data_IF_074537092550
#
_entry.id   IF_074537092550
#
_cell.length_a   1.000
_cell.length_b   1.000
_cell.length_c   1.000
_cell.angle_alpha   90.00
_cell.angle_beta   90.00
_cell.angle_gamma   90.00
#
_symmetry.space_group_name_H-M   'P 1'
#
loop_
_entity.id
_entity.type
_entity.pdbx_description
1 polymer ?
#
# COMPACT_ATOMS: atom_id res chain seq x y z
N UNK A 1 -37.49 2.46 23.67
CA UNK A 1 -37.00 2.08 22.57
C UNK A 1 -35.66 1.72 22.52
N UNK A 2 -35.46 0.61 22.15
CA UNK A 2 -34.13 -0.35 22.58
C UNK A 2 -32.99 0.48 21.45
N UNK A 3 -32.12 1.00 21.29
CA UNK A 3 -31.10 0.76 20.32
C UNK A 3 -30.28 -0.11 20.41
N UNK A 4 -30.45 -0.75 18.93
CA UNK A 4 -29.84 -1.98 18.51
C UNK A 4 -28.46 -1.30 18.05
N UNK A 5 -27.37 -1.25 19.20
CA UNK A 5 -26.23 -1.56 19.05
C UNK A 5 -25.88 -2.57 17.87
N UNK A 6 -25.83 -2.26 16.79
CA UNK A 6 -25.62 -3.22 15.51
C UNK A 6 -23.75 -3.37 16.11
N UNK A 7 -23.41 -4.56 16.37
CA UNK A 7 -22.12 -4.56 16.52
C UNK A 7 -21.74 -4.85 15.39
N UNK A 8 -20.48 -4.34 15.02
CA UNK A 8 -19.43 -4.65 14.00
C UNK A 8 -19.09 -6.08 13.63
N UNK A 9 -18.79 -6.36 15.02
CA UNK A 9 -18.57 -8.03 15.00
C UNK A 9 -19.52 -8.78 14.45
N UNK A 10 -20.60 -8.58 14.09
CA UNK A 10 -21.90 -9.57 13.08
C UNK A 10 -21.18 -9.89 11.64
N UNK A 11 -21.28 -8.42 11.39
CA UNK A 11 -21.47 -8.06 10.22
C UNK A 11 -19.77 -8.90 9.75
N UNK A 12 -18.69 -8.85 10.38
CA UNK A 12 -17.29 -9.13 10.04
C UNK A 12 -17.51 -10.98 10.07
N UNK A 13 -18.60 -11.38 11.07
CA UNK A 13 -17.82 -12.70 11.37
C UNK A 13 -17.55 -14.15 10.36
N UNK A 14 -17.98 -13.65 9.27
CA UNK A 14 -17.80 -14.79 7.58
C UNK A 14 -15.82 -14.22 7.82
N UNK A 15 -15.88 -13.13 7.52
CA UNK A 15 -14.23 -12.87 7.36
C UNK A 15 -13.20 -13.50 8.47
N UNK A 16 -13.47 -13.32 9.39
CA UNK A 16 -13.30 -12.73 10.86
C UNK A 16 -13.04 -14.85 11.21
N UNK A 17 -14.05 -14.95 10.63
CA UNK A 17 -13.83 -16.83 10.66
C UNK A 17 -12.48 -17.39 9.44
N UNK A 18 -13.06 -17.28 8.54
CA UNK A 18 -11.96 -17.35 7.64
C UNK A 18 -10.98 -16.84 7.77
N UNK A 19 -10.23 -15.70 8.34
CA UNK A 19 -9.15 -14.61 8.70
C UNK A 19 -8.22 -15.61 10.05
N UNK A 20 -9.32 -16.50 11.20
CA UNK A 20 -8.95 -17.01 12.18
C UNK A 20 -8.68 -18.76 11.74
N UNK A 21 -9.01 -19.33 10.79
CA UNK A 21 -9.68 -21.12 10.63
C UNK A 21 -8.39 -21.13 9.34
N UNK A 22 -8.43 -20.34 8.51
CA UNK A 22 -7.66 -20.66 7.49
C UNK A 22 -6.26 -20.77 7.61
N UNK A 23 -5.64 -21.87 6.82
CA UNK A 23 -4.25 -22.22 7.14
C UNK A 23 -3.61 -20.96 6.12
N UNK A 24 -2.06 -20.79 6.75
CA UNK A 24 -1.31 -19.02 6.37
C UNK A 24 -1.53 -19.81 4.31
N UNK A 25 -0.77 -20.60 3.93
CA UNK A 25 -1.49 -20.75 2.64
C UNK A 25 -2.76 -20.63 1.54
N UNK A 26 -3.77 -20.49 2.54
CA UNK A 26 -5.17 -20.03 2.13
C UNK A 26 -5.85 -18.73 1.96
N UNK A 27 -4.56 -17.92 2.45
CA UNK A 27 -4.87 -16.76 3.02
C UNK A 27 -4.06 -15.86 2.40
N UNK A 28 -5.10 -15.72 0.96
CA UNK A 28 -4.85 -14.97 0.13
C UNK A 28 -5.07 -13.58 -0.34
N UNK A 29 -4.51 -12.58 -0.60
CA UNK A 29 -4.98 -11.37 -0.82
C UNK A 29 -6.53 -11.48 -1.76
N UNK A 30 -6.64 -12.20 -2.69
CA UNK A 30 -7.64 -12.09 -3.61
C UNK A 30 -8.58 -12.40 -2.60
N UNK A 31 -8.23 -13.91 -1.78
CA UNK A 31 -9.76 -14.72 -0.76
C UNK A 31 -9.99 -13.50 0.00
N UNK A 32 -9.32 -13.58 0.54
CA UNK A 32 -9.76 -11.79 1.76
C UNK A 32 -10.59 -11.03 1.16
N UNK A 33 -10.19 -10.51 0.11
CA UNK A 33 -10.67 -9.39 -0.63
C UNK A 33 -12.09 -9.98 -0.90
N UNK A 34 -12.05 -10.79 -1.67
CA UNK A 34 -13.41 -11.63 -1.66
C UNK A 34 -14.53 -12.24 -0.63
N UNK A 35 -13.90 -12.54 0.52
CA UNK A 35 -14.61 -12.94 1.35
C UNK A 35 -15.29 -11.27 2.01
N UNK A 36 -14.51 -10.17 1.88
CA UNK A 36 -14.46 -8.35 2.25
C UNK A 36 -15.73 -8.50 1.61
N UNK A 37 -16.19 -8.69 0.20
CA UNK A 37 -17.45 -8.35 -0.60
C UNK A 37 -18.37 -9.43 -0.61
N UNK A 38 -17.84 -10.14 0.12
CA UNK A 38 -19.31 -11.22 0.47
C UNK A 38 -20.26 -10.88 1.62
N UNK A 39 -19.10 -9.28 2.45
CA UNK A 39 -19.00 -9.14 3.66
C UNK A 39 -20.45 -7.75 3.57
N UNK A 40 -19.69 -6.78 2.51
CA UNK A 40 -19.65 -5.11 2.41
C UNK A 40 -20.47 -5.55 0.88
N UNK A 41 -20.52 -4.12 0.01
CA UNK A 41 -20.30 -4.23 -1.71
C UNK A 41 -18.86 -4.14 -1.74
N UNK A 42 -18.83 -4.42 -3.15
CA UNK A 42 -17.42 -3.70 -4.05
C UNK A 42 -17.33 -2.56 -3.93
N UNK A 43 -16.03 -1.86 -3.11
CA UNK A 43 -14.95 -0.86 -3.23
C UNK A 43 -13.71 -0.64 -3.85
N UNK A 44 -13.24 0.54 -3.57
CA UNK A 44 -12.01 0.66 -4.11
C UNK A 44 -11.10 -0.37 -3.88
N UNK A 45 -9.66 -0.46 -3.79
CA UNK A 45 -9.04 -0.85 -3.41
C UNK A 45 -8.37 -0.46 -1.70
N UNK A 46 -8.06 1.00 -1.76
CA UNK A 46 -8.01 1.25 -1.03
C UNK A 46 -9.15 1.50 0.28
N UNK A 47 -10.09 1.39 0.35
CA UNK A 47 -11.25 1.16 0.88
C UNK A 47 -11.36 -0.28 1.45
N UNK A 48 -11.00 -1.08 0.29
CA UNK A 48 -10.93 -2.83 0.93
C UNK A 48 -9.54 -2.99 2.19
N UNK A 49 -8.76 -2.50 1.56
CA UNK A 49 -7.77 -2.70 2.73
C UNK A 49 -7.83 -1.87 4.21
N UNK A 50 -8.39 -0.65 4.01
CA UNK A 50 -8.36 -0.07 5.09
C UNK A 50 -9.29 -0.92 5.66
N UNK A 51 -10.92 -1.27 5.28
CA UNK A 51 -11.53 -1.88 6.37
C UNK A 51 -10.75 -3.21 6.72
N UNK A 52 -9.91 -3.88 6.35
CA UNK A 52 -9.84 -5.28 6.58
C UNK A 52 -8.53 -4.81 7.26
N UNK A 53 -7.74 -3.55 7.42
CA UNK A 53 -6.75 -3.44 8.41
C UNK A 53 -7.48 -2.79 9.67
N UNK A 54 -8.81 -2.53 9.86
CA UNK A 54 -9.80 -2.04 10.49
C UNK A 54 -10.18 -2.98 11.42
N UNK A 55 -10.39 -4.32 10.87
CA UNK A 55 -10.62 -5.73 10.92
C UNK A 55 -9.95 -6.58 12.19
N UNK A 56 -8.58 -5.98 11.48
CA UNK A 56 -7.76 -7.10 11.89
C UNK A 56 -7.17 -6.37 13.35
N UNK A 57 -7.24 -5.21 13.41
CA UNK A 57 -6.99 -4.13 14.38
C UNK A 57 -7.96 -4.49 15.82
N UNK A 58 -9.47 -4.30 15.07
CA UNK A 58 -10.40 -5.22 16.49
C UNK A 58 -10.57 -6.83 16.62
N UNK A 59 -10.04 -7.18 15.93
CA UNK A 59 -9.67 -8.67 16.18
C UNK A 59 -8.32 -9.35 16.75
N UNK A 60 -7.68 -8.43 17.13
CA UNK A 60 -6.06 -9.01 17.57
C UNK A 60 -6.37 -9.19 19.12
N UNK A 61 -6.71 -8.60 19.88
CA UNK A 61 -7.11 -8.86 20.65
C UNK A 61 -7.62 -10.27 20.98
N UNK A 62 -8.68 -10.83 20.03
CA UNK A 62 -9.24 -12.32 20.23
C UNK A 62 -8.67 -13.08 19.48
N UNK A 63 -7.21 -12.83 18.57
CA UNK A 63 -6.76 -14.08 18.39
C UNK A 63 -5.30 -14.36 19.06
N UNK A 64 -5.52 -15.51 19.79
CA UNK A 64 -4.31 -16.35 20.46
C UNK A 64 -3.04 -16.43 20.06
N UNK A 65 -2.96 -16.84 18.65
CA UNK A 65 -2.01 -16.95 17.84
C UNK A 65 -1.36 -15.83 17.79
N UNK A 66 -0.32 -15.55 17.84
CA UNK A 66 0.76 -14.03 17.63
C UNK A 66 1.40 -14.15 16.11
N UNK A 67 1.94 -15.36 16.08
CA UNK A 67 2.55 -15.84 14.19
C UNK A 67 1.62 -15.37 13.24
N UNK A 68 0.65 -15.97 13.78
CA UNK A 68 -0.41 -16.62 12.66
C UNK A 68 -0.97 -14.52 12.88
N UNK A 69 -1.35 -14.12 13.06
CA UNK A 69 -1.68 -12.22 13.83
C UNK A 69 -0.36 -11.86 13.14
N UNK A 70 0.79 -12.06 13.34
CA UNK A 70 1.93 -11.06 12.91
C UNK A 70 1.94 -11.28 11.45
N UNK A 71 1.94 -12.63 10.77
CA UNK A 71 1.83 -12.48 9.07
C UNK A 71 0.87 -11.61 8.65
N UNK A 72 -0.38 -11.77 9.04
CA UNK A 72 -1.78 -11.27 8.31
C UNK A 72 -1.44 -10.07 8.81
N UNK A 73 -1.08 -9.49 9.40
CA UNK A 73 -0.40 -8.23 9.31
C UNK A 73 0.65 -7.42 8.41
N UNK A 74 1.88 -8.16 8.58
CA UNK A 74 2.52 -7.93 7.46
C UNK A 74 2.16 -7.91 5.85
N UNK A 75 1.08 -8.92 5.84
CA UNK A 75 0.83 -9.38 4.26
C UNK A 75 -0.42 -7.71 3.90
N UNK A 76 -0.73 -7.18 5.12
CA UNK A 76 -1.94 -5.79 4.47
C UNK A 76 -1.61 -4.94 5.45
N UNK A 77 -0.31 -4.91 5.65
CA UNK A 77 -0.19 -3.75 6.15
C UNK A 77 0.87 -2.81 5.13
N UNK A 78 1.93 -3.28 4.49
CA UNK A 78 2.54 -3.41 3.37
C UNK A 78 1.50 -2.65 2.18
N UNK A 79 0.38 -3.47 1.97
CA UNK A 79 -0.44 -2.98 0.83
C UNK A 79 -1.59 -1.35 1.17
N UNK A 80 -1.20 -1.61 2.85
CA UNK A 80 -2.34 0.01 3.39
C UNK A 80 -1.06 0.69 3.37
N UNK A 81 -0.10 0.66 3.69
CA UNK A 81 1.22 1.70 3.91
C UNK A 81 2.31 2.03 2.76
N UNK A 82 2.06 1.50 1.73
CA UNK A 82 2.50 1.51 0.13
C UNK A 82 2.25 2.83 -0.36
N UNK A 83 1.60 3.38 0.11
CA UNK A 83 1.52 4.98 -0.29
C UNK A 83 2.34 6.16 0.36
N UNK A 84 2.30 5.58 2.09
CA UNK A 84 3.05 6.24 2.77
C UNK A 84 4.65 6.05 2.96
N UNK A 85 4.95 4.73 2.47
CA UNK A 85 6.77 4.17 1.87
C UNK A 85 6.67 4.74 0.43
N UNK A 86 5.59 5.29 -0.55
CA UNK A 86 6.30 5.50 -1.47
C UNK A 86 6.57 7.10 -1.58
N UNK A 87 5.58 7.67 -0.51
CA UNK A 87 5.87 9.46 -0.08
C UNK A 87 7.43 9.50 0.43
N UNK A 88 7.60 9.10 1.49
CA UNK A 88 9.31 8.75 2.22
C UNK A 88 10.31 7.90 1.16
N UNK A 89 9.79 7.54 0.60
CA UNK A 89 11.28 6.89 -0.75
C UNK A 89 11.01 7.72 -1.36
N UNK A 90 10.20 8.71 -2.13
CA UNK A 90 10.41 9.62 -3.01
C UNK A 90 11.24 11.00 -2.36
N UNK A 91 10.43 11.70 -1.02
CA UNK A 91 11.02 12.45 -0.22
C UNK A 91 12.54 12.32 0.01
N UNK A 92 12.99 10.71 0.43
CA UNK A 92 14.59 10.26 0.55
C UNK A 92 15.22 10.85 -0.89
N UNK A 93 14.53 10.28 -2.25
CA UNK A 93 15.24 10.14 -3.54
C UNK A 93 15.35 11.90 -3.86
N UNK A 94 14.68 12.18 -3.70
CA UNK A 94 14.28 14.12 -3.81
C UNK A 94 15.15 14.71 -3.68
N UNK A 95 15.61 14.44 -2.17
CA UNK A 95 16.74 14.87 -1.10
C UNK A 95 18.43 14.27 -2.02
N UNK A 96 18.75 13.27 -2.45
CA UNK A 96 19.70 13.09 -3.12
C UNK A 96 19.89 13.46 -4.53
N UNK A 97 18.52 13.83 -5.22
CA UNK A 97 19.09 14.65 -6.38
C UNK A 97 19.58 16.25 -6.09
N UNK A 98 18.76 16.59 -5.25
CA UNK A 98 18.92 18.26 -4.79
C UNK A 98 20.17 18.35 -4.71
N UNK A 99 20.46 17.31 -3.68
CA UNK A 99 22.38 17.72 -3.55
C UNK A 99 23.30 17.21 -4.68
N UNK A 100 23.17 17.42 -5.87
CA UNK A 100 23.95 16.74 -7.04
C UNK A 100 24.19 18.34 -7.54
N UNK A 101 23.11 18.98 -8.06
CA UNK A 101 23.24 20.54 -8.55
C UNK A 101 23.30 20.58 -10.00
N UNK A 102 23.57 19.33 -10.63
CA UNK A 102 23.44 19.53 -11.84
C UNK A 102 21.88 20.04 -12.72
N UNK A 103 21.99 20.30 -14.21
CA UNK A 103 21.15 20.29 -14.80
C UNK A 103 20.17 19.38 -15.00
N UNK A 104 20.68 17.87 -15.38
CA UNK A 104 19.34 16.69 -15.28
C UNK A 104 18.99 16.41 -14.07
N UNK A 105 19.47 16.86 -12.62
CA UNK A 105 19.61 16.27 -12.17
C UNK A 105 18.16 17.39 -11.33
N UNK A 106 18.37 18.76 -11.65
CA UNK A 106 17.37 19.69 -11.51
C UNK A 106 15.86 19.37 -12.37
N UNK A 107 16.19 18.91 -13.49
CA UNK A 107 15.31 18.39 -14.43
C UNK A 107 14.10 17.29 -13.93
N UNK A 108 14.92 16.13 -12.94
CA UNK A 108 14.63 15.10 -12.20
C UNK A 108 13.65 15.48 -11.41
N UNK A 109 14.38 16.19 -10.55
CA UNK A 109 13.71 17.13 -9.14
C UNK A 109 12.42 17.26 -9.28
N UNK A 110 12.50 18.67 -10.53
CA UNK A 110 11.01 18.95 -10.96
C UNK A 110 9.91 18.51 -11.26
N UNK A 111 10.35 17.15 -12.48
CA UNK A 111 9.51 15.80 -12.53
C UNK A 111 8.99 15.43 -11.60
N UNK A 112 9.85 15.01 -10.40
CA UNK A 112 8.94 14.01 -9.23
C UNK A 112 8.41 15.24 -8.24
N UNK A 113 8.89 16.29 -8.01
CA UNK A 113 8.05 16.77 -7.65
C UNK A 113 6.92 17.27 -7.70
N UNK A 114 5.68 17.04 -8.94
CA UNK A 114 4.92 17.47 -9.51
C UNK A 114 3.94 16.07 -10.07
N UNK A 115 4.92 14.71 -9.58
CA UNK A 115 4.15 13.79 -9.34
C UNK A 115 3.45 13.72 -8.36
N UNK A 116 2.13 13.36 -8.80
CA UNK A 116 0.51 13.01 -7.67
C UNK A 116 0.67 11.74 -7.62
N UNK A 117 0.86 11.40 -6.22
CA UNK A 117 1.41 9.98 -5.23
C UNK A 117 -0.01 8.86 -5.57
N UNK A 118 -0.56 9.48 -5.45
CA UNK A 118 -2.47 9.32 -5.52
C UNK A 118 -2.54 8.35 -6.47
N UNK A 119 -2.23 8.79 -7.70
CA UNK A 119 -1.97 8.38 -9.05
C UNK A 119 -1.18 7.37 -9.38
N UNK A 120 0.03 6.93 -8.62
CA UNK A 120 0.99 6.12 -9.09
C UNK A 120 0.33 4.64 -8.49
N UNK A 121 0.79 3.50 -9.26
CA UNK A 121 0.36 2.35 -9.05
C UNK A 121 1.50 1.67 -8.00
N UNK A 122 1.04 0.75 -7.14
CA UNK A 122 2.73 0.25 -6.17
C UNK A 122 3.57 -0.28 -6.62
N UNK A 123 2.83 -0.77 -8.23
CA UNK A 123 4.46 -1.19 -8.81
C UNK A 123 5.13 -0.60 -9.64
N UNK A 124 5.11 0.91 -9.09
CA UNK A 124 6.22 2.33 -10.18
C UNK A 124 6.79 1.85 -9.24
N UNK A 125 7.81 2.19 -10.10
CA UNK A 125 9.77 1.90 -9.63
C UNK A 125 9.82 3.41 -8.58
N UNK A 126 9.06 4.53 -8.66
CA UNK A 126 9.31 5.31 -7.80
C UNK A 126 8.59 5.24 -6.34
N UNK A 127 8.12 4.45 -6.24
CA UNK A 127 7.53 3.76 -4.89
C UNK A 127 8.36 3.26 -4.34
N UNK A 128 9.50 2.37 -4.37
CA UNK A 128 10.66 1.75 -4.17
C UNK A 128 11.65 2.92 -3.89
N UNK A 129 11.67 4.49 -4.82
CA UNK A 129 12.83 4.80 -5.21
C UNK A 129 13.38 5.01 -6.21
N UNK A 130 13.24 4.23 -7.25
CA UNK A 130 14.41 4.07 -8.15
C UNK A 130 13.51 5.14 -9.12
N UNK A 131 14.35 5.63 -10.47
CA UNK A 131 13.99 6.16 -11.19
C UNK A 131 14.73 5.32 -12.66
N UNK A 132 13.19 5.21 -13.30
CA UNK A 132 13.18 4.09 -14.79
C UNK A 132 13.37 5.21 -15.82
N UNK A 133 14.64 5.75 -15.97
CA UNK A 133 14.95 6.71 -16.55
C UNK A 133 14.88 6.36 -18.33
N UNK A 134 14.16 5.16 -18.43
CA UNK A 134 13.52 4.86 -19.67
C UNK A 134 12.38 4.84 -20.08
N UNK A 135 11.57 5.72 -18.92
CA UNK A 135 10.21 5.89 -18.65
C UNK A 135 9.90 7.25 -19.29
N UNK A 136 9.15 7.50 -20.29
CA UNK A 136 8.65 8.82 -20.68
C UNK A 136 8.30 9.54 -19.61
N UNK A 137 8.05 9.40 -18.74
CA UNK A 137 7.55 10.01 -16.99
C UNK A 137 8.85 11.21 -16.90
N UNK A 138 9.68 11.46 -17.26
CA UNK A 138 10.88 12.04 -16.67
C UNK A 138 11.08 12.57 -17.75
N UNK A 139 11.37 12.17 -19.30
CA UNK A 139 11.43 12.57 -20.60
C UNK A 139 12.89 13.53 -20.75
N UNK A 140 14.09 12.85 -20.31
CA UNK A 140 15.21 12.83 -20.10
C UNK A 140 16.20 12.69 -21.78
N UNK A 141 16.85 13.43 -21.93
CA UNK A 141 17.54 12.88 -23.08
C UNK A 141 18.87 12.15 -23.09
N UNK A 142 18.87 11.15 -23.97
CA UNK A 142 19.69 9.94 -24.03
C UNK A 142 21.09 10.71 -23.27
N UNK A 143 21.47 11.97 -24.50
CA UNK A 143 22.58 12.73 -23.80
C UNK A 143 23.01 12.69 -22.03
N UNK A 144 21.93 13.11 -21.53
CA UNK A 144 22.18 13.78 -19.64
C UNK A 144 22.23 12.06 -18.96
N UNK A 145 22.17 11.06 -19.48
CA UNK A 145 21.68 9.85 -18.74
C UNK A 145 23.75 9.52 -17.77
N UNK A 146 24.00 9.71 -19.17
CA UNK A 146 25.70 9.64 -18.31
C UNK A 146 26.08 10.59 -17.15
N UNK A 147 25.30 11.65 -17.19
CA UNK A 147 25.52 12.85 -16.36
C UNK A 147 24.59 12.44 -15.16
N UNK A 148 23.85 11.53 -15.11
CA UNK A 148 22.97 10.82 -14.04
C UNK A 148 23.21 9.46 -12.87
N UNK A 149 24.55 8.96 -13.68
CA UNK A 149 25.33 7.90 -12.99
C UNK A 149 26.19 8.25 -11.56
#
# INVERSE_FOLDING_TARGET
MSTSSFSSAENFAPLWNFLRTSSLDKITTSNVITQLWNCFKIQTEQEDFDSIMKILKETESEIIDKEHMGFLRGKFEERVNWKALALNSIELLKDKIKKKGAPPHEHIFTKISNIDVDALSNDDPLCIGVIDLSSDKYNIPESDYESLI
#
